data_IF_197015204140
#
_entry.id   IF_197015204140
#
_cell.length_a   1.000
_cell.length_b   1.000
_cell.length_c   1.000
_cell.angle_alpha   90.00
_cell.angle_beta   90.00
_cell.angle_gamma   90.00
#
_symmetry.space_group_name_H-M   'P 1'
#
loop_
_entity.id
_entity.type
_entity.pdbx_description
1 polymer ?
#
# COMPACT_ATOMS: atom_id res chain seq x y z
N UNK A 1 -17.18 -2.65 18.81
CA UNK A 1 -16.89 -2.21 17.65
C UNK A 1 -15.41 -2.04 17.45
N UNK A 2 -14.25 -2.49 18.01
CA UNK A 2 -12.96 -2.91 17.29
C UNK A 2 -12.85 -3.78 17.00
N UNK A 3 -12.98 -5.39 17.29
CA UNK A 3 -12.52 -6.43 16.73
C UNK A 3 -12.71 -6.50 14.66
N UNK A 4 -13.64 -5.85 14.62
CA UNK A 4 -13.68 -5.90 13.01
C UNK A 4 -13.04 -5.26 12.30
N UNK A 5 -12.27 -4.55 12.81
CA UNK A 5 -11.60 -3.80 11.95
C UNK A 5 -10.29 -3.85 12.09
N UNK A 6 -9.48 -4.78 13.42
CA UNK A 6 -8.59 -5.39 13.10
C UNK A 6 -8.01 -6.47 12.37
N UNK A 7 -7.80 -6.48 11.18
CA UNK A 7 -6.90 -7.19 10.15
C UNK A 7 -8.47 -7.14 9.05
N UNK A 8 -9.18 -6.11 9.11
CA UNK A 8 -9.83 -6.41 7.58
C UNK A 8 -9.57 -6.22 6.47
N UNK A 9 -8.96 -7.39 5.85
CA UNK A 9 -8.28 -7.51 4.31
C UNK A 9 -9.49 -7.32 3.33
N UNK A 10 -10.60 -6.73 3.19
CA UNK A 10 -11.51 -7.02 2.55
C UNK A 10 -12.32 -7.98 1.85
N UNK A 11 -12.35 -7.34 0.62
CA UNK A 11 -12.12 -8.93 -0.48
C UNK A 11 -11.98 -8.83 -1.26
N UNK A 12 -11.72 -10.33 -1.87
CA UNK A 12 -10.65 -10.41 -2.65
C UNK A 12 -10.27 -9.69 -4.26
N UNK A 13 -11.35 -9.63 -4.39
CA UNK A 13 -11.76 -8.74 -5.92
C UNK A 13 -11.02 -7.83 -5.69
N UNK A 14 -10.48 -7.06 -4.68
CA UNK A 14 -10.11 -5.47 -4.38
C UNK A 14 -8.82 -5.66 -3.83
N UNK A 15 -8.02 -6.63 -3.78
CA UNK A 15 -6.46 -7.29 -3.07
C UNK A 15 -5.87 -6.69 -4.01
N UNK A 16 -5.62 -5.81 -4.98
CA UNK A 16 -4.51 -5.16 -6.03
C UNK A 16 -4.93 -3.72 -5.20
N UNK A 17 -6.17 -2.89 -5.43
CA UNK A 17 -6.45 -1.52 -5.34
C UNK A 17 -6.17 -1.47 -3.60
N UNK A 18 -6.21 -2.09 -2.46
CA UNK A 18 -5.97 -2.41 -1.02
C UNK A 18 -4.51 -2.50 -1.04
N UNK A 19 -3.89 -3.26 -1.50
CA UNK A 19 -2.32 -3.65 -1.53
C UNK A 19 -1.57 -2.01 -1.67
N UNK A 20 -2.44 -0.91 -2.80
CA UNK A 20 -1.49 0.49 -3.30
C UNK A 20 -1.85 0.94 -2.22
N UNK A 21 -3.12 0.87 -1.50
CA UNK A 21 -3.42 2.13 -0.36
C UNK A 21 -2.59 1.82 0.72
N UNK A 22 -2.08 0.14 1.29
CA UNK A 22 -1.28 -0.10 2.40
C UNK A 22 0.32 0.26 1.73
N UNK A 23 0.48 0.21 1.19
CA UNK A 23 2.02 0.33 0.16
C UNK A 23 2.27 1.88 0.65
N UNK A 24 1.18 3.12 0.07
CA UNK A 24 1.44 4.17 0.12
C UNK A 24 1.05 4.71 1.64
N UNK A 25 0.36 4.18 2.68
CA UNK A 25 -0.40 4.42 3.55
C UNK A 25 1.38 4.20 4.25
N UNK A 26 2.29 3.39 4.18
CA UNK A 26 2.81 2.22 4.93
C UNK A 26 4.34 3.74 4.33
N UNK A 27 4.71 3.77 3.46
CA UNK A 27 5.44 4.53 3.09
C UNK A 27 5.49 6.01 3.56
N UNK A 28 4.22 6.24 3.55
CA UNK A 28 3.76 7.78 4.77
C UNK A 28 4.51 7.77 5.80
N UNK A 29 4.56 6.77 6.81
CA UNK A 29 4.64 6.40 7.91
C UNK A 29 6.77 5.42 7.92
N UNK A 30 6.81 5.12 6.87
CA UNK A 30 8.05 4.04 7.32
C UNK A 30 8.48 3.96 5.58
N UNK A 31 10.08 4.36 5.36
CA UNK A 31 10.82 4.05 4.46
C UNK A 31 11.84 2.74 4.08
N UNK A 32 11.63 1.79 5.46
CA UNK A 32 12.13 0.76 5.68
C UNK A 32 11.69 -0.79 6.13
N UNK A 33 11.05 -1.36 7.02
CA UNK A 33 11.53 -2.88 6.93
C UNK A 33 9.98 -2.99 7.07
N UNK A 34 9.11 -2.20 7.90
CA UNK A 34 7.49 -1.97 7.59
C UNK A 34 6.90 -2.17 6.42
N UNK A 35 7.74 -1.01 5.27
CA UNK A 35 7.30 -1.40 3.74
C UNK A 35 7.95 -2.10 3.13
N UNK A 36 8.85 -2.99 3.46
CA UNK A 36 9.28 -4.06 2.82
C UNK A 36 8.10 -5.46 2.99
N UNK A 37 8.05 -5.27 4.53
CA UNK A 37 6.87 -6.39 4.55
C UNK A 37 5.60 -6.36 4.33
N UNK A 38 5.39 -4.84 3.85
CA UNK A 38 4.09 -5.20 3.12
C UNK A 38 3.77 -5.75 1.83
N UNK A 39 5.26 -5.22 1.38
CA UNK A 39 5.80 -5.30 0.04
C UNK A 39 5.29 -6.89 0.04
N UNK A 40 6.34 -7.84 0.43
CA UNK A 40 6.44 -9.49 0.12
C UNK A 40 5.01 -9.50 0.80
N UNK A 41 4.35 -9.27 1.92
CA UNK A 41 3.03 -9.46 1.73
C UNK A 41 2.07 -9.96 0.95
N UNK A 42 1.86 -8.62 0.33
CA UNK A 42 0.95 -8.42 -1.26
C UNK A 42 1.50 -9.02 -2.28
N UNK A 43 2.90 -9.29 -2.61
CA UNK A 43 3.49 -10.25 -3.65
C UNK A 43 3.39 -11.70 -3.16
N UNK A 44 3.16 -12.16 -1.73
CA UNK A 44 2.63 -13.53 -1.63
C UNK A 44 1.16 -14.09 -1.60
N UNK A 45 0.29 -12.72 -1.61
CA UNK A 45 -1.34 -12.83 -2.01
C UNK A 45 -0.91 -12.81 -2.99
N UNK A 46 -0.43 -13.03 -4.69
CA UNK A 46 -0.63 -12.49 -6.10
C UNK A 46 -0.23 -11.01 -6.24
N UNK A 47 -0.19 -9.80 -6.00
CA UNK A 47 -0.28 -8.96 -6.31
C UNK A 47 1.30 -8.76 -7.11
N UNK A 48 1.01 -8.12 -8.36
CA UNK A 48 2.06 -8.01 -9.30
C UNK A 48 3.32 -7.01 -8.28
N UNK A 49 4.50 -7.85 -8.41
CA UNK A 49 5.50 -6.79 -7.70
C UNK A 49 5.99 -5.61 -8.62
N UNK A 50 5.82 -5.82 -10.03
CA UNK A 50 6.18 -4.79 -10.77
C UNK A 50 5.12 -3.41 -10.69
N UNK A 51 3.91 -3.73 -10.32
CA UNK A 51 2.80 -2.64 -10.01
C UNK A 51 2.75 -1.61 -8.75
N UNK A 52 3.72 -2.67 -8.08
CA UNK A 52 4.02 -2.28 -7.00
C UNK A 52 5.19 -1.31 -6.85
N UNK A 53 5.96 -1.76 -7.62
CA UNK A 53 7.21 -0.95 -7.63
C UNK A 53 7.19 0.59 -8.47
N UNK A 54 6.62 -0.16 -9.89
CA UNK A 54 5.89 1.47 -10.71
C UNK A 54 5.33 2.28 -9.64
N UNK A 55 4.50 2.46 -8.64
CA UNK A 55 4.08 3.17 -7.40
C UNK A 55 4.90 3.94 -6.70
N UNK A 56 5.99 2.76 -6.20
CA UNK A 56 7.27 3.11 -5.44
C UNK A 56 7.68 4.27 -5.98
N UNK A 57 8.30 3.96 -7.38
CA UNK A 57 9.03 4.94 -8.31
C UNK A 57 8.70 5.72 -8.73
N UNK A 58 7.12 6.40 -8.09
CA UNK A 58 6.14 7.69 -8.88
C UNK A 58 5.11 7.30 -9.90
N UNK A 59 5.11 6.39 -10.58
CA UNK A 59 4.55 5.99 -12.06
C UNK A 59 3.37 5.02 -11.45
N UNK A 60 2.64 5.90 -10.67
CA UNK A 60 1.41 5.17 -9.98
C UNK A 60 0.46 4.57 -11.16
N UNK A 61 0.36 5.78 -12.17
CA UNK A 61 -0.70 6.24 -12.72
C UNK A 61 -0.89 5.04 -13.96
N UNK A 62 0.53 4.35 -13.81
CA UNK A 62 0.16 3.12 -14.78
C UNK A 62 0.37 1.78 -14.04
N UNK A 63 0.18 1.81 -13.10
CA UNK A 63 -0.13 0.44 -11.85
C UNK A 63 -1.45 -0.24 -12.26
N UNK A 64 -2.42 0.43 -12.83
CA UNK A 64 -3.48 -0.08 -12.60
C UNK A 64 -4.63 -0.29 -11.59
N UNK A 65 -5.21 -0.84 -10.84
CA UNK A 65 -6.11 -0.60 -10.20
C UNK A 65 -5.04 -1.09 -8.17
N UNK A 66 -3.84 -1.31 -8.01
CA UNK A 66 -2.74 -1.15 -7.72
C UNK A 66 -2.75 0.67 -7.51
N UNK A 67 -1.98 1.03 -8.82
CA UNK A 67 -2.15 2.28 -8.63
C UNK A 67 -3.36 3.54 -8.23
N UNK A 68 -4.43 2.92 -8.48
CA UNK A 68 -6.07 3.92 -8.10
C UNK A 68 -5.71 4.04 -6.82
N UNK A 69 -5.18 2.59 -5.80
CA UNK A 69 -5.21 2.93 -4.11
C UNK A 69 -4.15 3.35 -3.80
N UNK A 70 -3.06 3.46 -4.71
CA UNK A 70 -2.03 3.93 -3.89
C UNK A 70 -2.33 5.61 -3.95
N UNK A 71 -2.75 6.29 -5.43
CA UNK A 71 -3.03 7.33 -5.16
C UNK A 71 -4.23 7.98 -4.13
N UNK A 72 -5.60 7.05 -4.26
CA UNK A 72 -6.22 7.23 -3.13
C UNK A 72 -5.87 7.53 -1.63
N UNK A 73 -5.15 6.59 -0.93
CA UNK A 73 -4.44 6.80 0.10
C UNK A 73 -3.41 8.29 -0.45
N UNK A 74 -3.01 8.54 -1.02
CA UNK A 74 -1.58 9.36 -0.78
C UNK A 74 -2.79 10.77 -0.86
N UNK A 75 -3.92 10.85 -1.54
CA UNK A 75 -4.75 12.00 -1.77
C UNK A 75 -5.63 11.87 -0.35
N UNK A 76 -5.90 10.76 0.65
CA UNK A 76 -6.54 10.69 1.62
C UNK A 76 -5.85 11.06 2.64
N UNK A 77 -4.49 11.05 2.95
CA UNK A 77 -3.76 11.38 3.75
C UNK A 77 -3.49 12.81 3.92
N UNK A 78 -3.31 13.32 2.92
CA UNK A 78 -3.14 14.60 2.12
C UNK A 78 -4.07 15.85 2.53
N UNK A 79 -5.25 15.00 2.44
CA UNK A 79 -6.59 16.05 2.77
C UNK A 79 -7.12 16.63 1.53
N UNK A 80 -6.69 15.81 0.00
CA UNK A 80 -6.77 16.12 -1.18
C UNK A 80 -8.26 15.61 -1.82
N UNK A 81 -8.89 17.04 -2.49
CA UNK A 81 -10.53 16.71 -2.95
C UNK A 81 -10.29 15.71 -4.28
N UNK A 82 -9.14 15.39 -4.79
CA UNK A 82 -9.26 13.79 -5.80
C UNK A 82 -9.72 12.63 -5.19
N UNK A 83 -9.82 12.72 -3.63
CA UNK A 83 -9.73 11.72 -2.48
C UNK A 83 -11.34 11.42 -3.61
N UNK A 84 -12.69 12.26 -3.27
CA UNK A 84 -13.86 11.94 -3.71
C UNK A 84 -14.15 11.18 -4.90
N UNK A 85 -13.03 11.66 -6.29
CA UNK A 85 -13.50 10.93 -7.65
C UNK A 85 -12.95 9.82 -7.70
N UNK A 86 -11.84 9.66 -6.90
CA UNK A 86 -11.07 8.23 -6.62
C UNK A 86 -11.93 7.48 -5.82
N UNK A 87 -12.99 8.03 -4.53
CA UNK A 87 -13.95 7.26 -4.22
C UNK A 87 -14.78 6.79 -4.60
N UNK A 88 -15.46 7.49 -5.44
CA UNK A 88 -16.61 7.16 -6.32
C UNK A 88 -16.03 5.76 -7.52
N UNK A 89 -14.74 5.76 -8.11
CA UNK A 89 -14.40 4.98 -8.95
C UNK A 89 -14.17 3.41 -8.37
N UNK A 90 -13.34 3.84 -7.35
CA UNK A 90 -13.27 2.55 -6.19
C UNK A 90 -14.90 1.85 -5.72
N UNK A 91 -15.70 2.70 -5.67
CA UNK A 91 -16.93 2.21 -5.06
C UNK A 91 -18.19 2.02 -6.62
N UNK A 92 -17.11 2.27 -7.52
CA UNK A 92 -17.92 1.86 -8.76
C UNK A 92 -17.38 0.31 -9.20
N UNK A 93 -16.15 0.14 -8.99
CA UNK A 93 -15.50 -1.04 -9.37
C UNK A 93 -15.35 -2.30 -8.60
N UNK A 94 -15.16 -1.98 -6.95
CA UNK A 94 -15.13 -2.85 -6.21
C UNK A 94 -16.40 -3.06 -5.04
N UNK A 95 -17.34 -1.73 -5.44
CA UNK A 95 -18.80 -1.81 -4.24
C UNK A 95 -18.08 -1.27 -3.06
N UNK A 96 -19.39 -0.80 -2.19
CA UNK A 96 -18.94 0.19 -0.60
C UNK A 96 -18.27 -0.16 -0.10
N UNK A 97 -17.83 -1.76 0.30
CA UNK A 97 -17.09 -2.95 0.21
C UNK A 97 -15.90 -2.48 0.67
N UNK A 98 -15.41 -2.91 -0.95
CA UNK A 98 -14.18 -2.45 -1.50
C UNK A 98 -13.91 -1.03 -0.78
N UNK A 99 -14.62 -0.08 -1.22
CA UNK A 99 -14.27 1.71 -0.89
C UNK A 99 -13.60 1.51 0.75
N UNK A 100 -14.55 0.77 1.65
CA UNK A 100 -14.63 0.56 2.98
C UNK A 100 -12.67 0.23 3.45
N UNK A 101 -12.62 -1.26 2.79
CA UNK A 101 -11.10 -2.17 3.06
C UNK A 101 -10.06 -0.87 2.48
N UNK A 102 -10.28 -0.35 1.00
CA UNK A 102 -8.69 0.98 1.00
C UNK A 102 -8.87 2.07 1.69
N UNK A 103 -10.42 2.10 2.24
CA UNK A 103 -10.20 3.85 3.21
C UNK A 103 -9.47 3.55 4.88
N UNK A 104 -9.46 1.78 5.10
CA UNK A 104 -9.00 1.36 5.95
C UNK A 104 -7.74 1.10 6.02
N UNK A 105 -7.07 0.40 4.91
CA UNK A 105 -5.81 -0.12 4.26
C UNK A 105 -5.46 2.11 4.57
N UNK A 106 -5.54 2.81 3.82
CA UNK A 106 -4.99 4.19 3.71
C UNK A 106 -4.80 4.83 5.31
N UNK A 107 -5.62 4.63 5.93
CA UNK A 107 -5.78 5.33 7.72
C UNK A 107 -4.40 4.03 8.49
N UNK A 108 -4.74 2.44 8.20
CA UNK A 108 -3.90 2.07 8.95
C UNK A 108 -2.55 1.50 8.69
N UNK A 109 -2.21 1.76 7.74
CA UNK A 109 -0.94 0.80 7.04
C UNK A 109 0.48 1.86 7.80
N UNK A 110 -0.06 3.39 8.13
CA UNK A 110 1.17 4.17 8.78
C UNK A 110 1.06 4.02 10.54
N UNK A 111 -0.26 3.51 11.04
CA UNK A 111 -0.15 3.07 12.58
C UNK A 111 1.35 2.85 12.78
N UNK A 112 1.70 1.53 12.59
CA UNK A 112 2.49 0.31 13.41
C UNK A 112 4.22 1.12 13.24
N UNK A 113 4.02 2.07 11.91
CA UNK A 113 5.26 2.80 11.75
C UNK A 113 5.60 3.92 12.35
N UNK A 114 4.63 4.46 12.53
CA UNK A 114 4.50 5.59 13.70
C UNK A 114 4.95 5.36 15.15
N UNK A 115 4.10 4.34 15.32
CA UNK A 115 3.96 4.04 16.53
C UNK A 115 5.58 3.08 17.31
N UNK A 116 6.06 2.50 16.59
CA UNK A 116 7.38 1.78 16.98
C UNK A 116 8.47 3.15 17.14
N UNK A 117 8.46 4.10 15.76
CA UNK A 117 9.26 5.53 16.11
C UNK A 117 9.26 6.04 17.29
N UNK A 118 7.71 6.66 17.76
CA UNK A 118 7.83 6.63 18.99
C UNK A 118 8.21 6.51 20.39
N UNK A 119 8.42 5.28 19.97
CA UNK A 119 8.74 4.53 21.00
C UNK A 119 10.19 4.18 20.90
N UNK A 120 10.91 4.75 19.86
CA UNK A 120 12.36 5.20 20.28
C UNK A 120 13.08 3.83 19.31
N UNK A 121 12.00 2.67 18.11
CA UNK A 121 12.66 1.87 17.34
C UNK A 121 12.26 2.11 16.20
N UNK A 122 12.85 3.67 16.10
CA UNK A 122 12.84 4.33 14.42
C UNK A 122 14.01 3.23 13.70
N UNK A 123 13.97 2.48 12.55
CA UNK A 123 14.86 2.16 11.66
C UNK A 123 15.58 2.92 10.86
N UNK A 124 16.78 2.96 10.41
CA UNK A 124 17.09 3.76 8.69
C UNK A 124 16.28 3.09 7.70
N UNK A 125 16.25 4.33 6.92
CA UNK A 125 15.73 3.83 5.58
C UNK A 125 16.89 2.92 4.86
N UNK A 126 16.25 1.90 4.20
CA UNK A 126 16.28 0.19 3.39
C UNK A 126 16.17 0.31 2.05
N UNK A 127 16.90 -0.05 1.41
CA UNK A 127 16.33 -0.15 -0.10
C UNK A 127 15.55 -1.33 0.13
N UNK A 128 14.21 -0.96 -0.45
CA UNK A 128 12.98 -1.98 -1.10
C UNK A 128 13.24 -2.64 -2.27
N UNK A 129 12.71 -4.26 -2.11
CA UNK A 129 12.77 -5.08 -2.80
C UNK A 129 11.55 -5.36 -3.46
N UNK A 130 11.41 -5.56 -4.38
CA UNK A 130 9.75 -5.63 -5.04
C UNK A 130 9.51 -7.36 -6.04
N UNK A 131 9.86 -8.17 -5.20
CA UNK A 131 10.12 -9.70 -5.59
C UNK A 131 11.96 -10.03 -5.76
N UNK A 132 11.76 -11.61 -6.12
CA UNK A 132 13.39 -11.66 -6.53
C UNK A 132 14.28 -10.88 -7.11
N UNK A 133 15.35 -10.85 -6.41
CA UNK A 133 16.35 -9.85 -7.42
C UNK A 133 17.04 -11.35 -8.28
N UNK A 134 16.79 -11.36 -9.88
CA UNK A 134 18.07 -12.02 -10.31
C UNK A 134 19.24 -11.22 -10.34
N UNK A 135 19.78 -11.42 -9.28
CA UNK A 135 21.44 -11.11 -9.56
C UNK A 135 22.38 -11.32 -10.55
N UNK A 136 21.91 -11.03 -11.59
CA UNK A 136 22.83 -11.10 -12.79
C UNK A 136 24.57 -11.37 -12.24
N UNK A 137 24.68 -11.90 -11.18
CA UNK A 137 26.43 -12.32 -11.29
C UNK A 137 27.48 -12.59 -12.84
N UNK A 138 27.85 -11.21 -13.06
CA UNK A 138 28.70 -11.19 -13.67
C UNK A 138 29.97 -11.79 -13.05
N UNK A 139 30.22 -13.03 -13.49
CA UNK A 139 31.78 -13.93 -12.75
C UNK A 139 32.60 -13.03 -14.09
N UNK A 140 33.39 -11.97 -13.74
CA UNK A 140 34.61 -12.20 -14.20
C UNK A 140 35.87 -13.03 -14.22
#
# INVERSE_FOLDING_TARGET
MYPAVIGYRGLKNADEVIAGALLASTLDGDCGPCTQLVIDMWIDAGVSSEKLRSCADGYSELAGDVGLGYRFAVSAIAGDLETDRMAQEITKKFGRKGLVAVAYASASGRFYPVFKKSLGHGATCSRLRFGEQEELVLNE
#
